data_IF_805526877411
#
_entry.id   IF_805526877411
#
_cell.length_a   1.000
_cell.length_b   1.000
_cell.length_c   1.000
_cell.angle_alpha   90.00
_cell.angle_beta   90.00
_cell.angle_gamma   90.00
#
_symmetry.space_group_name_H-M   'P 1'
#
loop_
_entity.id
_entity.type
_entity.pdbx_description
1 polymer ?
#
# COMPACT_ATOMS: atom_id res chain seq x y z
N UNK A 1 -6.58 -22.22 14.45
CA UNK A 1 -5.97 -22.05 13.06
C UNK A 1 -6.15 -20.47 12.84
N UNK A 2 -4.91 -19.79 13.72
CA UNK A 2 -5.11 -18.19 13.62
C UNK A 2 -5.51 -17.46 12.99
N UNK A 3 -6.73 -16.37 12.37
CA UNK A 3 -6.92 -15.96 11.41
C UNK A 3 -5.96 -14.95 10.24
N UNK A 4 -5.86 -15.25 8.96
CA UNK A 4 -4.70 -15.08 8.24
C UNK A 4 -4.03 -13.70 8.60
N UNK A 5 -2.72 -13.38 8.28
CA UNK A 5 -2.19 -12.13 9.05
C UNK A 5 -3.23 -10.59 8.05
N UNK A 6 -3.72 -11.11 6.77
CA UNK A 6 -4.44 -10.00 6.59
C UNK A 6 -5.87 -9.19 7.01
N UNK A 7 -6.57 -10.56 7.56
CA UNK A 7 -7.95 -10.40 8.34
C UNK A 7 -7.22 -9.39 9.19
N UNK A 8 -6.11 -9.68 10.22
CA UNK A 8 -5.81 -9.48 11.57
C UNK A 8 -5.46 -7.87 11.40
N UNK A 9 -4.72 -7.44 10.05
CA UNK A 9 -4.49 -6.47 9.65
C UNK A 9 -5.58 -5.81 9.41
N UNK A 10 -6.77 -5.65 8.84
CA UNK A 10 -8.01 -5.18 8.59
C UNK A 10 -8.22 -5.06 9.60
N UNK A 11 -8.70 -5.98 10.82
CA UNK A 11 -9.10 -5.78 12.05
C UNK A 11 -8.19 -4.89 13.19
N UNK A 12 -7.13 -4.53 12.59
CA UNK A 12 -6.61 -3.65 12.96
C UNK A 12 -6.70 -1.72 12.86
N UNK A 13 -7.17 -2.10 11.53
CA UNK A 13 -7.55 -0.47 10.51
C UNK A 13 -9.14 0.05 10.81
N UNK A 14 -10.27 -0.97 11.79
CA UNK A 14 -11.10 -0.62 12.45
C UNK A 14 -11.28 -0.03 13.73
N UNK A 15 -11.59 1.16 13.21
CA UNK A 15 -11.80 1.97 14.31
C UNK A 15 -10.06 2.95 14.49
N UNK A 16 -9.60 3.08 13.53
CA UNK A 16 -7.93 3.25 13.32
C UNK A 16 -8.19 5.09 13.20
N UNK A 17 -7.45 6.19 13.27
CA UNK A 17 -7.68 7.09 12.93
C UNK A 17 -7.45 7.05 11.21
N UNK A 18 -8.14 8.70 10.95
CA UNK A 18 -7.51 8.73 9.19
C UNK A 18 -6.43 8.82 9.01
N UNK A 19 -5.39 9.00 9.18
CA UNK A 19 -4.27 8.90 9.18
C UNK A 19 -3.79 7.48 8.78
N UNK A 20 -4.65 6.25 9.52
CA UNK A 20 -3.62 4.86 9.09
C UNK A 20 -4.13 4.32 7.92
N UNK A 21 -5.64 4.96 7.11
CA UNK A 21 -6.33 5.05 6.09
C UNK A 21 -5.95 5.65 4.61
N UNK A 22 -4.77 6.16 4.65
CA UNK A 22 -3.86 7.34 4.14
C UNK A 22 -2.55 7.22 3.66
N UNK A 23 -2.08 6.51 2.76
CA UNK A 23 -1.08 6.51 2.02
C UNK A 23 -0.52 7.98 1.39
N UNK A 24 0.83 8.69 1.27
CA UNK A 24 1.02 9.77 0.63
C UNK A 24 2.04 8.80 -0.81
N UNK A 25 2.06 8.85 -1.46
CA UNK A 25 2.91 8.73 -2.89
C UNK A 25 4.15 9.50 -2.81
N UNK A 26 5.19 9.03 -2.41
CA UNK A 26 6.60 10.01 -2.48
C UNK A 26 6.75 10.40 -4.20
N UNK A 27 6.02 10.64 -5.06
CA UNK A 27 6.40 10.30 -6.43
C UNK A 27 7.52 11.18 -7.14
N UNK A 28 8.91 11.59 -6.07
CA UNK A 28 9.56 12.58 -6.28
C UNK A 28 10.80 11.98 -7.04
N UNK A 29 11.98 13.15 -7.24
CA UNK A 29 13.28 12.46 -7.78
C UNK A 29 14.23 11.91 -7.04
N UNK A 30 14.20 12.32 -5.45
CA UNK A 30 15.26 12.40 -4.91
C UNK A 30 14.66 12.29 -3.40
N UNK A 31 16.10 12.55 -2.21
CA UNK A 31 15.86 12.57 -1.19
C UNK A 31 15.33 13.36 -0.39
N UNK A 32 15.78 14.46 -0.64
CA UNK A 32 15.60 15.50 0.31
C UNK A 32 13.86 16.30 0.18
N UNK A 33 13.44 16.20 -1.35
CA UNK A 33 11.94 16.79 -1.81
C UNK A 33 11.06 15.81 -1.03
N UNK A 34 11.16 13.83 -0.58
CA UNK A 34 11.08 13.20 0.12
C UNK A 34 10.72 13.65 1.30
N UNK A 35 11.90 13.71 2.01
CA UNK A 35 11.98 14.02 3.70
C UNK A 35 10.81 15.70 3.61
N UNK A 36 10.90 16.42 2.74
CA UNK A 36 10.10 17.59 3.04
C UNK A 36 8.53 17.40 2.63
N UNK A 37 8.59 16.16 2.31
CA UNK A 37 6.89 15.98 2.22
C UNK A 37 6.50 15.02 3.17
N UNK A 38 7.62 14.35 3.67
CA UNK A 38 6.98 13.82 5.18
C UNK A 38 7.37 14.77 6.14
N UNK A 39 8.24 15.95 6.23
CA UNK A 39 7.75 16.78 7.24
C UNK A 39 6.57 17.98 7.33
N UNK A 40 6.01 18.23 6.47
CA UNK A 40 5.24 18.72 5.84
C UNK A 40 3.67 17.80 6.51
N UNK A 41 3.53 16.90 6.09
CA UNK A 41 2.27 15.58 5.76
C UNK A 41 2.37 14.01 6.69
N UNK A 42 3.20 14.18 7.59
CA UNK A 42 3.59 12.86 7.94
C UNK A 42 2.60 12.72 9.20
N UNK A 43 2.40 13.68 9.93
CA UNK A 43 0.81 13.50 10.70
C UNK A 43 -0.43 13.13 10.14
N UNK A 44 -0.24 13.59 8.81
CA UNK A 44 -1.32 13.76 8.02
C UNK A 44 -1.75 12.23 7.62
N UNK A 45 -0.52 11.50 6.63
CA UNK A 45 -0.21 10.00 6.60
C UNK A 45 0.21 9.24 7.15
N UNK A 46 -0.31 8.34 7.80
CA UNK A 46 0.41 7.20 8.65
C UNK A 46 1.03 6.65 7.60
N UNK A 47 1.03 6.25 6.52
CA UNK A 47 2.05 5.37 5.27
C UNK A 47 2.94 6.66 4.31
N UNK A 48 4.09 6.37 4.33
CA UNK A 48 4.73 6.47 2.88
C UNK A 48 4.98 5.87 1.50
N UNK A 49 4.23 5.83 0.54
CA UNK A 49 4.48 5.08 -0.44
C UNK A 49 5.35 5.41 -1.33
N UNK A 50 7.06 4.82 -1.85
CA UNK A 50 7.98 4.63 -2.01
C UNK A 50 8.03 3.88 -3.20
N UNK A 51 7.85 4.53 -4.18
CA UNK A 51 7.87 4.03 -5.98
C UNK A 51 8.89 3.73 -6.75
N UNK A 52 8.87 2.88 -8.10
CA UNK A 52 10.24 2.67 -8.58
C UNK A 52 11.00 3.45 -8.50
N UNK A 53 10.83 4.66 -9.56
CA UNK A 53 11.52 6.22 -9.22
C UNK A 53 12.58 6.59 -8.08
N UNK A 54 11.86 6.63 -7.25
CA UNK A 54 12.46 6.92 -5.96
C UNK A 54 13.22 6.05 -5.31
N UNK A 55 12.86 4.65 -5.34
CA UNK A 55 13.53 3.80 -4.60
C UNK A 55 14.72 3.17 -5.98
N UNK A 56 14.90 3.26 -7.07
CA UNK A 56 15.66 3.23 -8.00
C UNK A 56 17.13 4.25 -7.59
N UNK A 57 16.42 5.46 -7.50
CA UNK A 57 17.27 7.00 -7.11
C UNK A 57 18.15 6.64 -6.24
N UNK A 58 17.65 6.38 -4.76
CA UNK A 58 17.84 6.40 -3.49
C UNK A 58 18.06 5.52 -2.56
N UNK A 59 17.34 4.18 -2.95
CA UNK A 59 17.97 2.61 -2.52
C UNK A 59 16.90 2.68 -1.09
N UNK A 60 17.82 1.32 0.14
CA UNK A 60 17.25 1.16 0.93
C UNK A 60 17.91 2.43 1.90
N UNK A 61 18.25 3.10 1.95
CA UNK A 61 19.20 3.95 2.75
C UNK A 61 18.05 5.18 2.89
N UNK A 62 16.74 5.68 2.06
CA UNK A 62 15.82 6.61 2.43
C UNK A 62 14.97 5.91 3.24
N UNK A 63 14.09 4.61 2.65
CA UNK A 63 13.65 3.53 3.66
C UNK A 63 13.66 4.16 5.06
N UNK A 64 15.04 3.37 5.25
CA UNK A 64 16.07 3.24 6.93
C UNK A 64 15.61 5.28 7.37
N UNK A 65 15.05 5.93 6.72
CA UNK A 65 15.11 7.82 7.11
C UNK A 65 13.87 7.84 7.23
N UNK A 66 12.66 7.41 6.33
CA UNK A 66 11.35 7.58 6.52
C UNK A 66 10.81 6.97 7.47
N UNK A 67 11.39 5.89 7.79
CA UNK A 67 11.02 4.63 9.11
C UNK A 67 11.40 5.44 10.48
N UNK A 68 13.06 6.30 10.60
CA UNK A 68 13.26 6.68 11.39
C UNK A 68 12.87 7.96 11.78
N UNK A 69 12.18 8.91 10.90
CA UNK A 69 10.95 9.68 10.84
C UNK A 69 9.69 9.30 11.45
N UNK A 70 9.73 8.29 11.96
CA UNK A 70 7.68 7.21 12.40
C UNK A 70 6.84 7.16 11.49
N UNK A 71 7.55 6.85 9.89
CA UNK A 71 6.53 6.63 8.92
C UNK A 71 6.71 5.00 8.57
N UNK A 72 5.28 4.47 8.58
CA UNK A 72 4.87 2.83 7.91
C UNK A 72 5.80 3.56 6.13
N UNK A 73 6.37 2.29 6.02
CA UNK A 73 6.69 2.23 4.47
C UNK A 73 5.98 1.15 3.38
N UNK A 74 5.51 1.86 2.72
CA UNK A 74 4.69 0.53 1.60
C UNK A 74 5.88 0.81 0.38
N UNK A 75 6.20 -0.27 -0.21
CA UNK A 75 7.34 -0.37 -0.59
C UNK A 75 6.43 -0.84 -2.45
N UNK A 76 6.52 0.07 -3.50
CA UNK A 76 5.36 -0.48 -4.29
C UNK A 76 6.32 -0.48 -5.18
N UNK A 77 7.02 -1.57 -5.40
CA UNK A 77 7.99 -2.11 -6.60
C UNK A 77 7.15 -3.18 -7.75
N UNK A 78 6.01 -3.18 -7.35
CA UNK A 78 5.55 -4.32 -8.50
C UNK A 78 6.30 -5.64 -8.73
N UNK A 79 6.88 -6.42 -7.73
CA UNK A 79 8.02 -6.93 -7.78
C UNK A 79 7.16 -8.50 -9.39
N UNK A 80 8.06 -8.88 -10.17
CA UNK A 80 7.49 -10.00 -10.74
C UNK A 80 9.06 -9.97 -11.61
N UNK A 81 9.24 -11.49 -11.42
CA UNK A 81 10.36 -11.95 -12.36
C UNK A 81 10.31 -13.61 -11.39
N UNK A 82 11.25 -14.57 -11.90
CA UNK A 82 11.04 -16.08 -12.08
C UNK A 82 11.34 -16.01 -10.20
N UNK A 83 10.60 -17.27 -9.35
CA UNK A 83 10.18 -17.27 -8.02
C UNK A 83 11.76 -16.80 -7.09
N UNK A 84 12.73 -17.27 -7.59
CA UNK A 84 13.91 -17.69 -6.28
C UNK A 84 14.13 -15.65 -6.55
N UNK A 85 14.28 -15.34 -7.51
CA UNK A 85 14.95 -13.93 -7.45
C UNK A 85 13.37 -12.90 -6.26
N UNK A 86 12.43 -13.02 -7.00
CA UNK A 86 11.45 -12.33 -6.13
C UNK A 86 11.17 -12.69 -4.77
N UNK A 87 11.57 -13.95 -4.12
CA UNK A 87 11.39 -14.44 -2.66
C UNK A 87 13.15 -13.88 -1.73
N UNK A 88 14.08 -13.90 -2.96
CA UNK A 88 15.07 -13.00 -2.08
C UNK A 88 15.10 -11.27 -2.13
N UNK A 89 14.79 -10.76 -3.10
CA UNK A 89 14.10 -9.40 -3.33
C UNK A 89 13.34 -9.25 -2.16
N UNK A 90 11.98 -9.37 -1.67
CA UNK A 90 11.08 -9.93 -0.71
C UNK A 90 11.37 -9.66 0.68
N UNK A 91 12.72 -10.94 0.68
CA UNK A 91 13.69 -11.01 1.71
C UNK A 91 14.11 -9.64 2.70
N UNK A 92 15.21 -9.19 1.19
CA UNK A 92 15.34 -7.63 1.90
C UNK A 92 14.80 -6.69 1.74
N UNK A 93 13.72 -6.40 1.15
CA UNK A 93 12.40 -5.75 2.02
C UNK A 93 11.75 -5.94 3.30
N UNK A 94 11.82 -7.48 3.98
CA UNK A 94 11.13 -7.71 5.27
C UNK A 94 12.26 -7.48 6.27
N UNK A 95 13.68 -7.67 5.86
CA UNK A 95 14.53 -7.41 6.38
C UNK A 95 14.57 -5.55 6.93
N UNK A 96 14.44 -4.69 5.71
CA UNK A 96 14.46 -3.37 6.01
C UNK A 96 13.15 -2.66 7.04
N UNK A 97 12.24 -3.73 7.33
CA UNK A 97 11.20 -3.57 8.48
C UNK A 97 9.86 -2.48 7.44
N UNK A 98 9.55 -2.40 6.57
CA UNK A 98 8.55 -2.18 5.65
C UNK A 98 7.39 -2.77 5.89
N UNK A 99 5.68 -2.01 5.74
CA UNK A 99 4.79 -2.37 6.23
C UNK A 99 4.21 -3.28 5.27
N UNK A 100 4.16 -2.16 3.70
CA UNK A 100 3.76 -3.54 3.09
C UNK A 100 4.36 -3.57 1.24
N UNK A 101 4.35 -4.60 0.61
CA UNK A 101 5.27 -4.79 -0.22
C UNK A 101 4.55 -5.15 -1.96
N UNK A 102 4.79 -4.87 -2.91
CA UNK A 102 3.53 -4.82 -3.97
C UNK A 102 4.23 -6.15 -4.77
N UNK A 103 3.85 -7.73 -5.20
CA UNK A 103 3.72 -8.46 -6.07
C UNK A 103 3.25 -8.00 -7.48
N UNK A 104 3.34 -8.75 -8.67
CA UNK A 104 2.78 -8.63 -9.80
C UNK A 104 1.86 -10.07 -9.50
N UNK A 105 0.41 -10.10 -9.83
CA UNK A 105 -0.18 -11.11 -9.73
C UNK A 105 -0.02 -12.12 -11.12
N UNK A 106 0.39 -11.35 -12.04
CA UNK A 106 1.15 -11.89 -13.84
C UNK A 106 1.91 -13.07 -13.35
N UNK A 107 2.91 -12.72 -12.28
CA UNK A 107 4.31 -13.65 -11.93
C UNK A 107 3.37 -15.43 -11.31
N UNK A 108 2.32 -15.59 -11.51
CA UNK A 108 1.67 -17.14 -11.00
C UNK A 108 1.49 -16.60 -9.46
N UNK A 109 0.68 -18.01 -9.19
CA UNK A 109 0.79 -18.45 -7.68
C UNK A 109 2.66 -18.91 -6.91
N UNK A 110 3.56 -19.42 -7.77
CA UNK A 110 4.67 -19.98 -7.42
C UNK A 110 5.18 -18.47 -7.08
N UNK A 111 5.57 -17.56 -7.67
CA UNK A 111 6.21 -16.47 -7.68
C UNK A 111 6.05 -15.26 -6.76
N UNK A 112 4.23 -15.53 -6.22
CA UNK A 112 3.75 -14.57 -5.21
C UNK A 112 4.01 -15.13 -3.74
N UNK A 113 3.92 -16.61 -3.66
CA UNK A 113 3.94 -17.85 -2.46
C UNK A 113 5.71 -17.62 -2.33
N UNK A 114 6.30 -17.62 -3.16
CA UNK A 114 8.04 -17.07 -2.88
C UNK A 114 8.08 -15.69 -2.47
N UNK A 115 7.30 -14.82 -2.74
CA UNK A 115 7.20 -13.01 -2.28
C UNK A 115 7.24 -13.40 -1.09
N UNK A 116 5.92 -13.78 -0.81
CA UNK A 116 5.29 -13.91 0.78
C UNK A 116 5.90 -14.80 1.40
N UNK A 117 6.63 -15.88 1.06
CA UNK A 117 7.93 -16.61 2.18
C UNK A 117 8.77 -15.43 2.18
N UNK A 118 9.48 -15.15 1.67
CA UNK A 118 11.12 -14.42 1.50
C UNK A 118 10.36 -12.75 2.22
N UNK A 119 9.50 -12.05 2.36
CA UNK A 119 9.24 -11.05 2.92
C UNK A 119 9.15 -11.68 4.45
N UNK A 120 8.51 -12.48 5.03
CA UNK A 120 8.18 -13.12 6.04
C UNK A 120 9.38 -13.48 7.02
N UNK A 121 10.20 -14.29 5.94
CA UNK A 121 12.26 -14.64 6.66
C UNK A 121 12.53 -13.26 7.06
N UNK A 122 12.63 -12.57 5.87
CA UNK A 122 13.09 -11.21 6.45
C UNK A 122 12.84 -10.71 7.47
N UNK A 123 11.30 -10.32 7.53
CA UNK A 123 10.96 -9.97 8.80
C UNK A 123 11.45 -10.60 10.21
N UNK A 124 11.21 -12.09 10.65
CA UNK A 124 11.48 -13.00 11.39
C UNK A 124 12.87 -12.39 11.40
N UNK A 125 14.23 -12.14 10.37
CA UNK A 125 15.57 -12.15 10.90
C UNK A 125 15.75 -11.15 11.60
N UNK A 126 15.39 -10.07 10.82
CA UNK A 126 15.09 -7.98 11.42
C UNK A 126 14.64 -8.52 13.23
N UNK A 127 13.53 -9.08 13.41
CA UNK A 127 13.11 -8.95 14.72
C UNK A 127 13.98 -9.96 15.47
N UNK A 128 15.19 -10.95 15.30
CA UNK A 128 16.04 -11.82 16.01
C UNK A 128 16.83 -10.68 16.16
N UNK A 129 17.38 -9.91 14.92
CA UNK A 129 18.60 -8.67 15.46
C UNK A 129 18.19 -7.75 16.55
N UNK A 130 17.14 -7.34 17.07
CA UNK A 130 16.59 -6.87 18.33
C UNK A 130 16.77 -7.03 19.32
N UNK A 131 17.49 -6.85 20.43
CA UNK A 131 18.04 -7.46 21.84
C UNK A 131 16.48 -6.90 22.61
N UNK A 132 16.06 -7.69 22.85
CA UNK A 132 14.98 -7.96 23.59
C UNK A 132 13.18 -8.29 23.27
N UNK A 133 13.94 -8.70 21.64
CA UNK A 133 12.52 -9.77 21.15
C UNK A 133 11.00 -9.48 21.00
N UNK A 134 10.76 -7.97 21.42
CA UNK A 134 9.48 -7.06 21.27
C UNK A 134 9.85 -6.45 19.64
N UNK A 135 9.26 -7.07 18.70
CA UNK A 135 9.53 -6.38 17.73
C UNK A 135 7.99 -5.78 18.10
N UNK A 136 7.48 -4.46 18.50
CA UNK A 136 6.62 -3.72 18.54
C UNK A 136 6.34 -3.38 16.39
N UNK A 137 6.86 -3.94 15.76
CA UNK A 137 6.63 -4.06 14.23
C UNK A 137 5.54 -4.75 13.92
N UNK A 138 4.55 -4.02 13.34
CA UNK A 138 3.57 -4.55 12.35
C UNK A 138 4.36 -5.72 11.49
N UNK A 139 3.36 -6.89 11.48
CA UNK A 139 4.06 -7.98 10.35
C UNK A 139 3.43 -6.96 9.08
N UNK A 140 4.88 -7.12 8.06
CA UNK A 140 4.74 -7.09 6.73
C UNK A 140 3.70 -7.98 5.95
N UNK A 141 3.29 -7.43 5.06
CA UNK A 141 2.26 -7.95 4.02
C UNK A 141 2.56 -7.76 2.53
N UNK A 142 2.67 -8.54 1.77
CA UNK A 142 2.51 -8.88 0.49
C UNK A 142 1.11 -8.33 0.15
N UNK A 143 1.55 -7.75 -1.48
CA UNK A 143 0.44 -7.16 -2.28
C UNK A 143 -0.18 -7.73 -3.49
N UNK A 144 -0.92 -8.35 -4.14
CA UNK A 144 -0.88 -8.75 -5.25
C UNK A 144 -1.89 -7.60 -5.78
N UNK A 145 -0.92 -6.84 -6.73
CA UNK A 145 -1.14 -6.23 -7.72
C UNK A 145 -2.38 -6.77 -9.19
N UNK A 146 -3.92 -6.55 -8.87
CA UNK A 146 -3.93 -7.36 -9.89
C UNK A 146 -4.09 -6.49 -11.56
N UNK A 147 -4.85 -4.97 -11.77
CA UNK A 147 -4.70 -4.92 -12.83
C UNK A 147 -4.23 -3.64 -12.53
N UNK A 148 -3.44 -3.07 -13.57
CA UNK A 148 -2.80 -1.55 -13.36
C UNK A 148 -3.55 -0.36 -13.69
N UNK A 149 -3.90 0.14 -12.76
CA UNK A 149 -4.56 1.99 -13.41
C UNK A 149 -4.40 2.57 -14.69
N UNK A 150 -3.33 2.21 -15.48
CA UNK A 150 -3.27 2.42 -16.68
C UNK A 150 -3.89 2.10 -17.58
N UNK A 151 -4.40 0.48 -17.36
CA UNK A 151 -5.65 -0.18 -18.27
C UNK A 151 -6.34 0.53 -18.42
N UNK A 152 -7.55 0.45 -19.17
CA UNK A 152 -8.56 0.73 -19.57
C UNK A 152 -9.49 0.04 -19.38
N UNK A 153 -9.39 -1.09 -19.43
CA UNK A 153 -10.49 -2.43 -18.94
C UNK A 153 -9.71 -3.23 -17.95
N UNK A 154 -10.80 -3.80 -17.04
CA UNK A 154 -10.60 -5.04 -16.12
C UNK A 154 -11.71 -5.76 -15.94
N UNK A 155 -11.26 -7.01 -16.78
CA UNK A 155 -12.64 -7.48 -16.60
C UNK A 155 -12.70 -8.42 -15.62
N UNK A 156 -13.91 -8.82 -14.73
CA UNK A 156 -14.50 -8.81 -14.14
C UNK A 156 -13.79 -10.54 -13.27
N UNK A 157 -13.54 -11.09 -14.81
CA UNK A 157 -13.04 -12.28 -14.68
C UNK A 157 -11.65 -12.84 -14.22
N UNK A 158 -10.78 -11.74 -14.89
CA UNK A 158 -9.77 -11.16 -14.59
C UNK A 158 -9.17 -10.63 -13.11
N UNK A 159 -10.08 -9.97 -12.75
CA UNK A 159 -10.27 -9.67 -11.31
C UNK A 159 -10.26 -10.71 -10.15
N UNK A 160 -11.21 -11.40 -10.41
CA UNK A 160 -11.63 -12.13 -9.38
C UNK A 160 -10.32 -13.70 -9.88
N UNK A 161 -9.66 -13.77 -11.35
CA UNK A 161 -8.70 -14.78 -11.03
C UNK A 161 -7.67 -14.48 -10.11
N UNK A 162 -7.03 -12.86 -10.18
CA UNK A 162 -6.06 -12.50 -9.74
C UNK A 162 -6.11 -12.20 -8.44
N UNK A 163 -7.49 -11.91 -7.89
CA UNK A 163 -7.61 -11.67 -6.55
C UNK A 163 -7.72 -13.09 -5.87
N UNK A 164 -8.19 -14.11 -6.30
CA UNK A 164 -7.95 -15.54 -5.40
C UNK A 164 -7.32 -15.75 -5.77
N UNK A 165 -6.10 -15.84 -6.61
CA UNK A 165 -4.55 -16.07 -6.83
C UNK A 165 -3.79 -15.65 -5.58
N UNK A 166 -3.78 -14.33 -5.67
CA UNK A 166 -3.06 -13.23 -4.26
C UNK A 166 -3.27 -14.07 -3.22
N UNK A 167 -4.59 -14.21 -2.95
CA UNK A 167 -5.25 -15.09 -1.87
C UNK A 167 -4.79 -16.33 -1.46
N UNK A 168 -4.59 -17.28 -2.56
CA UNK A 168 -3.94 -18.80 -2.51
C UNK A 168 -2.92 -18.75 -1.98
N UNK A 169 -2.06 -18.01 -2.85
CA UNK A 169 -0.20 -17.49 -2.65
C UNK A 169 0.06 -16.75 -0.98
N UNK A 170 -1.05 -16.34 -0.28
CA UNK A 170 -0.85 -15.81 0.87
C UNK A 170 -0.47 -14.67 1.21
N UNK A 171 -0.78 -13.28 -0.07
CA UNK A 171 -0.99 -12.28 -0.22
C UNK A 171 -1.77 -11.85 1.18
N UNK A 172 -1.14 -10.96 2.14
CA UNK A 172 -2.21 -10.28 2.91
C UNK A 172 -2.90 -8.99 2.61
N UNK A 173 -3.11 -8.92 1.42
CA UNK A 173 -3.73 -7.89 0.60
C UNK A 173 -3.87 -7.78 -1.41
N UNK A 174 -4.27 -6.89 -1.71
CA UNK A 174 -4.40 -6.29 -2.66
C UNK A 174 -4.07 -4.89 -3.09
N UNK A 175 -3.55 -4.46 -4.53
CA UNK A 175 -4.08 -3.44 -4.89
C UNK A 175 -4.55 -3.17 -6.26
N UNK A 176 -6.07 -2.67 -6.10
CA UNK A 176 -6.66 -2.91 -7.18
C UNK A 176 -7.01 -1.05 -7.41
N UNK A 177 -8.05 -0.48 -8.64
CA UNK A 177 -8.43 0.58 -8.51
C UNK A 177 -9.85 0.99 -8.18
N UNK A 178 -10.16 1.43 -7.14
CA UNK A 178 -12.03 1.68 -6.61
C UNK A 178 -13.04 1.23 -7.83
N UNK A 179 -13.13 1.19 -8.55
CA UNK A 179 -14.24 0.64 -9.71
C UNK A 179 -14.39 -1.14 -9.40
N UNK A 180 -12.80 -1.43 -9.13
CA UNK A 180 -13.04 -2.84 -9.28
C UNK A 180 -13.19 -3.59 -7.81
N UNK A 181 -13.17 -2.85 -7.04
CA UNK A 181 -13.76 -3.09 -5.26
C UNK A 181 -14.98 -4.02 -5.16
N UNK A 182 -15.82 -3.58 -6.21
CA UNK A 182 -17.05 -4.62 -5.24
C UNK A 182 -16.64 -6.20 -5.99
N UNK A 183 -16.71 -6.15 -6.67
CA UNK A 183 -15.61 -7.53 -7.69
C UNK A 183 -14.55 -8.16 -6.99
N UNK A 184 -13.26 -7.55 -6.29
CA UNK A 184 -12.43 -7.47 -5.48
C UNK A 184 -13.04 -8.14 -4.29
N UNK A 185 -13.74 -7.22 -3.51
CA UNK A 185 -14.31 -7.69 -2.01
C UNK A 185 -14.69 -8.87 -1.94
N UNK A 186 -16.01 -9.11 -3.33
CA UNK A 186 -16.39 -10.47 -3.25
C UNK A 186 -15.55 -11.92 -3.55
N UNK A 187 -14.53 -11.45 -4.29
CA UNK A 187 -13.55 -12.26 -4.07
C UNK A 187 -12.21 -13.10 -3.50
N UNK A 188 -12.04 -11.77 -2.52
CA UNK A 188 -10.92 -12.50 -1.57
C UNK A 188 -11.68 -11.08 -0.42
N UNK A 189 -12.69 -11.58 0.33
CA UNK A 189 -12.88 -10.21 1.15
C UNK A 189 -12.20 -10.51 2.50
N UNK A 190 -11.38 -11.16 2.81
CA UNK A 190 -10.71 -11.24 3.67
C UNK A 190 -9.30 -10.21 3.50
N UNK A 191 -9.05 -10.06 2.42
CA UNK A 191 -7.50 -9.39 2.20
C UNK A 191 -7.88 -7.61 2.33
N UNK A 192 -6.68 -6.95 2.69
CA UNK A 192 -6.25 -5.37 2.95
C UNK A 192 -6.61 -4.95 1.32
N UNK A 193 -7.38 -3.94 1.10
CA UNK A 193 -7.27 -3.39 -0.02
C UNK A 193 -7.23 -1.74 0.03
N UNK A 194 -5.86 -1.92 -0.84
CA UNK A 194 -5.03 -0.72 -1.44
C UNK A 194 -5.48 -0.22 -2.87
N UNK A 195 -5.95 1.65 -1.95
CA UNK A 195 -6.58 1.89 -3.84
C UNK A 195 -5.64 3.10 -4.03
N UNK A 196 -5.10 3.37 -5.24
CA UNK A 196 -4.58 4.16 -5.92
C UNK A 196 -5.47 4.89 -6.46
N UNK A 197 -4.73 5.78 -7.31
CA UNK A 197 -6.08 7.01 -7.60
C UNK A 197 -7.32 7.75 -7.46
N UNK A 198 -7.33 8.27 -6.32
CA UNK A 198 -7.73 8.53 -5.26
C UNK A 198 -7.67 10.17 -5.46
N UNK A 199 -8.71 11.49 -5.26
CA UNK A 199 -8.85 12.34 -5.92
C UNK A 199 -9.79 13.08 -5.26
N UNK A 200 -9.71 14.31 -4.26
CA UNK A 200 -10.83 14.94 -3.94
C UNK A 200 -12.02 15.63 -5.12
N UNK A 201 -13.74 15.67 -4.64
CA UNK A 201 -14.40 16.01 -5.37
C UNK A 201 -13.84 17.43 -6.39
N UNK A 202 -13.99 17.43 -7.48
CA UNK A 202 -13.34 18.60 -8.43
C UNK A 202 -12.28 18.41 -9.03
N UNK A 203 -11.51 17.76 -8.88
CA UNK A 203 -10.33 17.70 -8.96
C UNK A 203 -9.72 17.15 -10.42
N UNK A 204 -8.86 17.52 -11.05
CA UNK A 204 -8.45 17.39 -12.57
C UNK A 204 -7.76 16.06 -12.63
N UNK A 205 -8.96 15.36 -13.85
CA UNK A 205 -8.65 13.42 -14.15
C UNK A 205 -7.07 13.20 -14.62
N UNK A 206 -6.30 14.14 -14.14
CA UNK A 206 -4.80 13.50 -15.30
C UNK A 206 -4.87 12.54 -15.92
N UNK A 207 -3.89 11.48 -16.04
CA UNK A 207 -3.62 10.71 -17.05
C UNK A 207 -4.19 9.02 -15.97
N UNK A 208 -4.80 9.15 -14.90
CA UNK A 208 -5.64 8.30 -14.49
C UNK A 208 -7.06 8.28 -15.00
N UNK A 209 -7.13 6.47 -15.45
CA UNK A 209 -8.48 7.16 -16.09
C UNK A 209 -9.82 6.56 -14.86
N UNK A 210 -9.35 5.72 -13.96
CA UNK A 210 -9.98 5.14 -13.09
C UNK A 210 -10.01 5.30 -11.73
N UNK A 211 -10.76 6.91 -11.65
CA UNK A 211 -10.46 7.79 -10.17
C UNK A 211 -11.63 7.44 -9.23
N UNK A 212 -11.38 7.76 -8.01
CA UNK A 212 -12.51 8.29 -7.20
C UNK A 212 -12.12 9.09 -6.01
N UNK A 213 -13.28 9.33 -5.49
CA UNK A 213 -13.30 10.05 -4.22
C UNK A 213 -12.88 10.17 -2.47
N UNK A 214 -12.40 10.11 -1.75
CA UNK A 214 -11.81 9.22 -0.83
C UNK A 214 -12.95 8.87 0.03
N UNK A 215 -14.11 9.26 0.33
CA UNK A 215 -15.52 8.64 0.94
C UNK A 215 -16.17 7.57 -0.22
N UNK A 216 -15.86 8.01 -1.26
CA UNK A 216 -16.53 6.61 -2.56
C UNK A 216 -15.99 5.18 -2.38
N UNK A 217 -14.37 5.71 -1.93
CA UNK A 217 -13.42 4.30 -2.31
C UNK A 217 -13.42 3.36 -0.88
N UNK A 218 -13.80 4.49 0.27
CA UNK A 218 -13.80 3.45 1.63
C UNK A 218 -15.69 3.32 1.80
N UNK A 219 -16.41 4.12 1.42
CA UNK A 219 -17.92 3.34 1.29
C UNK A 219 -18.26 1.65 0.31
N UNK A 220 -16.88 2.02 -0.74
CA UNK A 220 -16.75 1.09 -1.79
C UNK A 220 -16.06 -0.36 -1.19
N UNK A 221 -15.52 -0.17 0.28
CA UNK A 221 -14.18 -1.32 0.88
C UNK A 221 -13.26 -1.18 0.89
N UNK A 222 -12.56 0.16 0.69
CA UNK A 222 -11.49 0.24 0.40
C UNK A 222 -10.99 0.48 1.54
N UNK A 223 -9.63 -0.33 1.92
CA UNK A 223 -9.09 0.03 3.47
C UNK A 223 -7.68 1.23 3.95
N UNK A 224 -6.95 1.53 2.56
CA UNK A 224 -6.03 2.03 2.43
C UNK A 224 -6.20 3.30 1.50
N UNK A 225 -5.98 4.27 1.41
CA UNK A 225 -6.22 5.53 0.14
C UNK A 225 -4.68 5.51 -0.58
N UNK A 226 -4.54 5.48 -1.72
CA UNK A 226 -3.28 6.23 -1.64
C UNK A 226 -3.38 7.38 -2.50
N UNK A 227 -2.58 8.56 -1.81
CA UNK A 227 -2.85 9.88 -2.17
C UNK A 227 -1.31 10.33 -3.09
N UNK A 228 -1.73 10.55 -4.07
CA UNK A 228 -0.32 11.25 -4.83
C UNK A 228 -0.26 12.54 -5.22
N UNK A 229 -0.78 13.13 -6.31
CA UNK A 229 -0.70 14.75 -7.16
C UNK A 229 -1.65 15.43 -6.98
N UNK A 230 -2.82 15.00 -6.19
CA UNK A 230 -3.99 14.84 -5.62
C UNK A 230 -3.61 16.33 -4.61
N UNK A 231 -2.57 16.04 -3.62
CA UNK A 231 -1.59 16.60 -2.82
C UNK A 231 -0.62 17.22 -3.04
N UNK A 232 0.91 16.31 -4.02
CA UNK A 232 1.81 16.72 -4.36
C UNK A 232 1.74 18.36 -5.42
N UNK A 233 0.76 17.87 -6.30
CA UNK A 233 1.26 18.94 -6.98
C UNK A 233 -0.09 19.73 -7.13
N UNK A 234 -1.03 19.88 -5.65
CA UNK A 234 -2.24 21.00 -5.71
C UNK A 234 -1.64 22.57 -5.88
N UNK A 235 -2.19 23.09 -5.91
CA UNK A 235 -2.23 24.65 -5.58
C UNK A 235 -1.56 25.56 -4.37
N UNK A 236 -2.61 24.69 -3.62
CA UNK A 236 -2.32 24.94 -1.95
C UNK A 236 -2.38 23.20 -1.74
N UNK A 237 -1.04 22.22 -1.56
CA UNK A 237 -1.41 21.09 -0.92
C UNK A 237 -1.48 21.15 0.91
N UNK A 238 -1.62 21.76 1.37
CA UNK A 238 -1.80 22.02 3.16
C UNK A 238 -3.29 21.94 2.93
N UNK A 239 -4.10 23.09 2.22
CA UNK A 239 -5.75 22.96 2.24
C UNK A 239 -6.00 21.42 1.56
N UNK A 240 -5.52 21.16 0.21
CA UNK A 240 -5.94 19.62 -0.13
C UNK A 240 -5.62 19.08 1.21
N UNK A 241 -4.56 18.69 1.75
CA UNK A 241 -4.27 17.34 2.67
C UNK A 241 -5.77 17.46 3.50
N UNK A 242 -5.77 18.89 4.40
CA UNK A 242 -6.95 19.10 5.45
C UNK A 242 -8.56 18.45 4.70
N UNK A 243 -8.74 18.60 3.85
CA UNK A 243 -10.08 18.41 2.79
C UNK A 243 -9.82 16.75 3.08
N UNK A 244 -8.67 16.18 2.17
CA UNK A 244 -8.83 14.22 2.05
C UNK A 244 -8.80 14.12 3.60
N UNK A 245 -8.40 14.85 4.81
CA UNK A 245 -8.88 13.68 6.28
C UNK A 245 -9.68 14.10 6.72
N UNK A 246 -10.49 15.05 6.62
CA UNK A 246 -11.86 15.71 6.66
C UNK A 246 -12.84 14.48 6.17
N UNK A 247 -12.90 14.64 4.92
CA UNK A 247 -13.77 13.88 4.47
C UNK A 247 -13.48 11.94 4.57
N UNK A 248 -12.26 11.65 4.85
CA UNK A 248 -12.08 10.46 5.24
C UNK A 248 -12.31 10.35 6.68
N UNK A 249 -12.19 11.07 7.45
CA UNK A 249 -12.56 11.08 8.88
C UNK A 249 -13.92 11.25 8.85
N UNK A 250 -15.01 11.67 8.15
CA UNK A 250 -16.37 12.05 8.31
C UNK A 250 -16.99 10.61 7.60
N UNK A 251 -16.04 9.81 6.62
CA UNK A 251 -17.11 8.43 6.67
C UNK A 251 -16.42 7.28 7.34
N UNK A 252 -15.16 7.57 8.25
CA UNK A 252 -14.58 6.55 8.81
C UNK A 252 -16.14 6.41 10.63
N UNK A 253 -16.86 8.13 10.50
CA UNK A 253 -17.78 8.14 11.64
C UNK A 253 -16.45 8.96 12.89
N UNK A 254 -15.54 9.21 12.89
CA UNK A 254 -14.32 9.59 14.07
C UNK A 254 -14.98 11.15 13.94
N UNK A 255 -15.35 11.21 15.59
CA UNK A 255 -15.28 13.06 16.35
C UNK A 255 -14.29 13.59 15.06
#
# INVERSE_FOLDING_TARGET
>A
MNPPAAAAQALRLSGAPARDHLALALDVGDRASAMDLVERFGDDFGVMKVGLELFVAEGPALVRDLMAAGSRVFLDLKLHDIPNTVERAARRAGELGIWLLTLHTQGGHDMLAAGVRGLSDGAAARSADIPGGTAGGVEPLALGVTVLTSDAEAPPEVLVGRAALAEQAGCGGVVCAAPDLPTVSAAAPEMLRVVPGIRPAGAERSDQRRVATPASALAAGADVLVIGRAVTAAPDPEAATAAIVAEVSAELGAP
#
